data_IF_314369107527
#
_entry.id   IF_314369107527
#
_cell.length_a   1.000
_cell.length_b   1.000
_cell.length_c   1.000
_cell.angle_alpha   90.00
_cell.angle_beta   90.00
_cell.angle_gamma   90.00
#
_symmetry.space_group_name_H-M   'P 1'
#
loop_
_entity.id
_entity.type
_entity.pdbx_description
1 polymer ?
#
# COMPACT_ATOMS: atom_id res chain seq x y z
N UNK A 1 -12.00 -11.54 24.73
CA UNK A 1 -11.89 -10.41 23.96
C UNK A 1 -11.52 -9.91 22.63
N UNK A 2 -12.38 -9.37 22.19
CA UNK A 2 -12.02 -8.59 20.67
C UNK A 2 -10.91 -7.74 20.34
N UNK A 3 -9.57 -7.89 19.63
CA UNK A 3 -9.00 -7.62 19.68
C UNK A 3 -9.17 -5.79 18.75
N UNK A 4 -8.73 -4.87 19.77
CA UNK A 4 -9.18 -3.09 19.23
C UNK A 4 -9.16 -3.13 17.77
N UNK A 5 -9.56 -2.85 16.67
CA UNK A 5 -9.61 -2.36 15.31
C UNK A 5 -8.69 -1.67 15.42
N UNK A 6 -7.36 -1.88 14.75
CA UNK A 6 -6.34 -1.34 13.81
C UNK A 6 -6.81 -0.16 13.20
N UNK A 7 -6.94 1.23 13.23
CA UNK A 7 -7.10 2.01 11.99
C UNK A 7 -6.00 2.70 11.56
N UNK A 8 -5.98 2.45 10.19
CA UNK A 8 -4.81 2.84 9.22
C UNK A 8 -5.90 3.62 8.19
N UNK A 9 -4.82 5.34 8.20
CA UNK A 9 -5.52 6.42 7.17
C UNK A 9 -3.77 6.76 6.77
N UNK A 10 -3.60 6.95 5.39
CA UNK A 10 -2.90 7.05 4.57
C UNK A 10 -2.97 8.54 4.41
N UNK A 11 -1.79 9.82 4.41
CA UNK A 11 -1.70 10.86 4.26
C UNK A 11 -1.13 10.95 2.51
N UNK A 12 -1.26 11.78 2.21
CA UNK A 12 -0.71 12.38 0.83
C UNK A 12 0.31 13.26 1.08
N UNK A 13 1.75 13.45 0.72
CA UNK A 13 2.59 14.06 1.06
C UNK A 13 3.22 14.77 -0.37
N UNK A 14 2.96 15.99 -0.61
CA UNK A 14 2.95 16.36 -1.98
C UNK A 14 4.86 16.43 -2.12
N UNK A 15 5.45 15.67 -3.21
CA UNK A 15 7.30 16.38 -3.26
C UNK A 15 7.14 17.47 -4.73
N UNK A 16 8.02 18.33 -4.63
CA UNK A 16 8.86 18.74 -5.19
C UNK A 16 10.14 18.84 -6.19
N UNK A 17 10.48 17.21 -7.18
CA UNK A 17 11.56 17.22 -7.19
C UNK A 17 12.09 18.27 -8.60
N UNK A 18 13.27 18.18 -8.47
CA UNK A 18 14.12 18.69 -9.64
C UNK A 18 13.52 17.62 -10.93
N UNK A 19 13.96 18.18 -12.49
CA UNK A 19 13.94 17.41 -13.43
C UNK A 19 14.76 16.02 -13.50
N UNK A 20 15.85 16.43 -13.02
CA UNK A 20 17.05 15.51 -12.53
C UNK A 20 16.25 14.03 -11.75
N UNK A 21 15.72 14.79 -10.63
CA UNK A 21 15.43 13.58 -9.24
C UNK A 21 14.11 13.29 -10.20
N UNK A 22 13.39 13.57 -10.93
CA UNK A 22 11.81 13.08 -11.61
C UNK A 22 12.54 11.86 -12.70
N UNK A 23 13.85 12.19 -12.91
CA UNK A 23 14.21 10.93 -13.67
C UNK A 23 15.02 9.61 -12.45
N UNK A 24 15.59 10.39 -11.80
CA UNK A 24 16.07 9.26 -10.67
C UNK A 24 14.24 8.38 -10.51
N UNK A 25 13.37 8.78 -9.61
CA UNK A 25 11.74 8.31 -9.47
C UNK A 25 11.81 7.42 -10.15
N UNK A 26 11.68 7.91 -11.48
CA UNK A 26 10.99 6.96 -12.84
C UNK A 26 11.97 5.46 -12.97
N UNK A 27 13.13 5.84 -13.06
CA UNK A 27 14.15 4.84 -12.92
C UNK A 27 13.98 3.85 -11.50
N UNK A 28 13.59 4.26 -10.50
CA UNK A 28 13.67 3.95 -9.20
C UNK A 28 12.07 3.15 -9.30
N UNK A 29 11.07 3.61 -9.67
CA UNK A 29 9.84 3.20 -9.97
C UNK A 29 9.90 1.88 -10.78
N UNK A 30 10.18 1.91 -12.02
CA UNK A 30 10.76 1.30 -12.97
C UNK A 30 11.93 0.14 -12.41
N UNK A 31 12.12 -0.06 -11.96
CA UNK A 31 13.40 -0.82 -11.36
C UNK A 31 12.76 -1.86 -10.30
N UNK A 32 12.15 -1.19 -9.59
CA UNK A 32 11.63 -1.51 -8.32
C UNK A 32 10.34 -2.65 -8.96
N UNK A 33 9.67 -2.40 -9.73
CA UNK A 33 8.24 -2.84 -10.79
C UNK A 33 9.26 -4.15 -11.10
N UNK A 34 10.19 -4.11 -11.90
CA UNK A 34 10.81 -5.49 -12.78
C UNK A 34 11.06 -6.26 -11.72
N UNK A 35 11.87 -5.86 -10.51
CA UNK A 35 12.17 -6.45 -9.35
C UNK A 35 10.78 -7.06 -9.03
N UNK A 36 9.69 -6.66 -9.07
CA UNK A 36 8.25 -7.48 -8.12
C UNK A 36 8.32 -8.08 -9.17
N UNK A 37 7.98 -7.99 -10.61
CA UNK A 37 7.62 -9.01 -11.26
C UNK A 37 8.39 -10.37 -11.45
N UNK A 38 9.59 -10.00 -11.02
CA UNK A 38 10.81 -11.17 -11.44
C UNK A 38 10.29 -12.31 -9.99
N UNK A 39 9.99 -11.49 -8.97
CA UNK A 39 10.00 -12.32 -7.52
C UNK A 39 8.72 -12.69 -7.58
N UNK A 40 7.41 -12.38 -7.99
CA UNK A 40 5.93 -13.03 -8.55
C UNK A 40 6.34 -14.25 -8.98
N UNK A 41 7.32 -14.26 -10.13
CA UNK A 41 7.50 -15.56 -11.01
C UNK A 41 7.93 -16.94 -10.29
N UNK A 42 9.43 -16.16 -9.19
CA UNK A 42 10.15 -17.57 -8.00
C UNK A 42 8.89 -17.68 -7.38
N UNK A 43 8.40 -16.66 -6.40
CA UNK A 43 7.06 -17.01 -5.47
C UNK A 43 5.88 -17.84 -6.18
N UNK A 44 5.41 -17.62 -7.30
CA UNK A 44 4.38 -18.53 -7.30
C UNK A 44 4.98 -20.10 -8.23
N UNK A 45 6.22 -20.14 -8.36
CA UNK A 45 6.67 -21.45 -8.82
C UNK A 45 7.17 -22.23 -7.52
N UNK A 46 7.49 -21.68 -6.26
CA UNK A 46 6.79 -22.53 -5.04
C UNK A 46 6.58 -22.11 -3.98
N UNK A 47 4.96 -21.88 -4.60
CA UNK A 47 4.27 -21.46 -3.71
C UNK A 47 4.07 -23.02 -2.51
N UNK A 48 3.85 -23.87 -3.21
CA UNK A 48 3.36 -25.35 -2.09
C UNK A 48 4.03 -24.93 -0.83
N UNK A 49 5.41 -24.57 -1.05
CA UNK A 49 6.86 -24.86 -0.55
C UNK A 49 6.42 -23.17 0.63
N UNK A 50 6.02 -22.17 0.59
CA UNK A 50 6.19 -20.52 0.63
C UNK A 50 5.14 -20.73 1.05
N UNK A 51 3.51 -21.01 0.45
CA UNK A 51 2.64 -20.26 0.86
C UNK A 51 2.19 -20.85 2.68
N UNK A 52 2.79 -21.33 3.08
CA UNK A 52 1.63 -21.97 3.98
C UNK A 52 2.89 -21.12 5.82
N UNK A 53 4.06 -20.43 5.24
CA UNK A 53 4.83 -19.88 6.09
C UNK A 53 4.48 -18.52 6.06
N UNK A 54 4.97 -17.80 7.50
CA UNK A 54 4.85 -16.51 8.06
C UNK A 54 5.20 -15.38 7.20
N UNK A 55 4.72 -14.43 7.36
CA UNK A 55 5.30 -13.68 6.81
C UNK A 55 6.75 -13.19 7.23
N UNK A 56 7.38 -13.81 9.22
CA UNK A 56 9.07 -13.16 9.00
C UNK A 56 9.89 -14.95 8.26
N UNK A 57 9.40 -16.21 8.04
CA UNK A 57 9.52 -16.91 7.71
C UNK A 57 9.66 -17.01 6.20
N UNK A 58 9.11 -16.45 5.54
CA UNK A 58 8.89 -15.44 4.16
C UNK A 58 9.79 -15.15 3.48
N UNK A 59 10.01 -13.97 3.98
CA UNK A 59 11.37 -12.93 3.54
C UNK A 59 12.78 -13.74 3.55
N UNK A 60 12.96 -14.69 4.68
CA UNK A 60 14.34 -15.54 4.97
C UNK A 60 14.80 -16.36 3.38
N UNK A 61 12.87 -16.84 3.67
CA UNK A 61 12.95 -18.18 2.47
C UNK A 61 13.37 -18.19 0.95
N UNK A 62 12.38 -17.26 0.59
CA UNK A 62 12.41 -16.38 -0.84
C UNK A 62 13.86 -16.24 -1.02
N UNK A 63 14.57 -14.92 0.14
CA UNK A 63 16.04 -14.56 -0.09
C UNK A 63 16.87 -15.95 -0.08
N UNK A 64 16.74 -16.73 0.03
CA UNK A 64 17.55 -18.25 0.40
C UNK A 64 17.57 -18.73 -1.42
N UNK A 65 16.70 -18.46 -2.09
CA UNK A 65 16.45 -18.75 -3.42
C UNK A 65 17.08 -17.85 -4.25
N UNK A 66 17.45 -16.65 -4.00
CA UNK A 66 17.71 -15.74 -4.89
C UNK A 66 18.84 -14.67 -4.85
N UNK A 67 19.20 -14.72 -3.43
CA UNK A 67 20.14 -13.65 -3.13
C UNK A 67 21.34 -14.26 -2.19
N UNK A 68 22.72 -13.93 -3.13
CA UNK A 68 23.68 -14.78 -2.89
C UNK A 68 24.37 -14.24 -2.05
N UNK A 69 25.11 -14.56 -0.88
CA UNK A 69 25.68 -14.26 0.42
C UNK A 69 26.92 -14.72 0.55
N UNK A 70 28.03 -14.26 1.74
CA UNK A 70 29.44 -15.10 1.77
C UNK A 70 28.82 -16.32 1.85
N UNK A 71 27.91 -16.77 2.94
CA UNK A 71 27.42 -17.73 3.25
C UNK A 71 27.11 -18.92 2.73
N UNK A 72 26.18 -18.31 1.55
CA UNK A 72 25.39 -19.12 0.65
C UNK A 72 25.76 -18.81 -0.68
N UNK A 73 26.83 -19.59 -1.53
CA UNK A 73 27.21 -18.71 -2.84
C UNK A 73 26.23 -19.58 -3.67
N UNK A 74 25.82 -20.64 -3.89
CA UNK A 74 25.12 -21.70 -4.39
C UNK A 74 23.87 -21.04 -4.40
N UNK A 75 22.88 -20.96 -5.21
CA UNK A 75 21.29 -20.00 -4.89
C UNK A 75 20.69 -20.87 -6.65
N UNK A 76 18.97 -21.14 -6.17
CA UNK A 76 18.52 -21.45 -7.30
C UNK A 76 18.51 -20.63 -8.48
N UNK A 77 18.22 -19.10 -8.45
CA UNK A 77 17.87 -17.78 -9.13
C UNK A 77 19.36 -16.90 -9.43
N UNK A 78 20.38 -17.33 -9.90
CA UNK A 78 21.26 -16.19 -9.92
C UNK A 78 20.83 -15.30 -10.44
N UNK A 79 20.29 -15.36 -11.30
CA UNK A 79 19.84 -14.13 -12.39
C UNK A 79 19.09 -12.81 -12.05
N UNK A 80 18.61 -12.98 -10.18
CA UNK A 80 18.56 -11.57 -9.37
C UNK A 80 19.36 -10.91 -9.53
N UNK A 81 20.37 -11.18 -9.01
CA UNK A 81 21.53 -10.79 -8.84
C UNK A 81 22.49 -10.03 -9.76
N UNK A 82 21.98 -10.39 -10.96
CA UNK A 82 22.82 -9.87 -12.22
C UNK A 82 21.64 -9.04 -12.78
N UNK A 83 20.70 -9.15 -12.88
CA UNK A 83 19.38 -8.16 -13.42
C UNK A 83 19.57 -6.91 -12.64
N UNK A 84 19.44 -6.99 -10.84
CA UNK A 84 19.06 -6.25 -10.22
C UNK A 84 20.26 -6.05 -9.52
N UNK A 85 21.63 -5.85 -9.87
CA UNK A 85 22.82 -5.43 -9.37
C UNK A 85 22.58 -4.27 -7.79
N UNK A 86 23.41 -4.92 -6.92
CA UNK A 86 23.04 -3.77 -6.02
C UNK A 86 21.77 -3.36 -5.58
N UNK A 87 20.77 -4.20 -5.60
CA UNK A 87 19.32 -4.08 -5.05
C UNK A 87 19.45 -3.74 -3.76
N UNK A 88 19.10 -2.88 -2.73
CA UNK A 88 18.80 -2.43 -1.16
C UNK A 88 18.19 -3.31 -0.99
N UNK A 89 18.74 -4.28 0.44
CA UNK A 89 18.10 -5.00 0.53
C UNK A 89 16.76 -4.37 1.25
N UNK A 90 16.34 -3.76 2.01
CA UNK A 90 14.90 -3.06 2.67
C UNK A 90 14.02 -3.13 0.95
N UNK A 91 14.35 -2.54 0.22
CA UNK A 91 13.17 -2.55 -1.34
C UNK A 91 13.34 -3.86 -1.58
N UNK A 92 14.26 -5.00 -1.50
CA UNK A 92 13.93 -6.44 -1.94
C UNK A 92 12.97 -6.84 -0.76
N UNK A 93 13.03 -6.86 0.44
CA UNK A 93 11.94 -6.96 1.63
C UNK A 93 10.64 -6.61 1.38
N UNK A 94 10.42 -5.42 0.93
CA UNK A 94 9.38 -4.63 0.48
C UNK A 94 8.64 -5.37 -0.62
N UNK A 95 9.11 -5.56 -1.75
CA UNK A 95 9.32 -6.23 -3.30
C UNK A 95 8.79 -7.51 -2.47
N UNK A 96 9.59 -8.24 -2.38
CA UNK A 96 9.38 -9.98 -1.59
C UNK A 96 7.88 -9.74 -0.67
N UNK A 97 7.64 -9.01 0.38
CA UNK A 97 6.51 -8.66 0.73
C UNK A 97 5.11 -8.50 -0.19
N UNK A 98 5.46 -7.73 -0.98
CA UNK A 98 4.62 -7.26 -1.88
C UNK A 98 3.84 -8.40 -3.07
N UNK A 99 5.06 -8.92 -3.81
CA UNK A 99 4.80 -10.02 -4.68
C UNK A 99 4.03 -11.22 -4.16
N UNK A 100 4.32 -11.65 -2.92
CA UNK A 100 3.69 -12.66 -1.68
C UNK A 100 2.43 -12.36 -1.96
N UNK A 101 2.54 -11.01 -1.52
CA UNK A 101 0.83 -10.83 -1.09
C UNK A 101 0.02 -10.79 -2.84
N UNK A 102 0.71 -10.90 -3.71
CA UNK A 102 0.04 -10.64 -5.29
C UNK A 102 -0.49 -12.37 -5.56
N UNK A 103 0.47 -13.25 -5.37
CA UNK A 103 0.33 -14.62 -5.59
C UNK A 103 -0.48 -14.97 -4.74
N UNK A 104 -0.34 -14.68 -3.08
CA UNK A 104 -1.60 -15.19 -2.12
C UNK A 104 -2.87 -14.88 -2.49
N UNK A 105 -3.08 -13.71 -2.63
CA UNK A 105 -4.19 -13.25 -3.53
C UNK A 105 -4.69 -14.23 -4.35
N UNK A 106 -4.09 -13.94 -5.47
CA UNK A 106 -3.85 -15.12 -6.81
C UNK A 106 -4.85 -16.51 -6.71
N UNK A 107 -3.80 -17.23 -5.41
CA UNK A 107 -3.82 -18.32 -5.14
C UNK A 107 -5.02 -19.01 -4.66
N UNK A 108 -5.52 -17.85 -3.45
CA UNK A 108 -6.97 -18.26 -3.06
C UNK A 108 -8.14 -17.57 -3.80
N UNK A 109 -8.22 -16.42 -4.63
CA UNK A 109 -9.08 -16.66 -5.49
C UNK A 109 -9.38 -17.47 -6.50
N UNK A 110 -8.28 -18.50 -7.15
CA UNK A 110 -8.36 -19.37 -8.18
C UNK A 110 -8.71 -20.24 -7.27
N UNK A 111 -8.38 -20.82 -5.51
CA UNK A 111 -8.81 -21.88 -5.45
C UNK A 111 -10.48 -21.85 -5.41
N UNK A 112 -11.22 -20.36 -4.66
CA UNK A 112 -12.41 -19.88 -4.55
C UNK A 112 -13.18 -20.11 -5.97
N UNK A 113 -12.74 -20.09 -7.24
CA UNK A 113 -13.09 -19.98 -8.42
C UNK A 113 -13.33 -21.91 -8.63
N UNK A 114 -12.54 -22.37 -8.29
CA UNK A 114 -12.24 -23.82 -8.89
C UNK A 114 -13.38 -24.76 -7.76
N UNK A 115 -13.52 -24.20 -6.52
CA UNK A 115 -14.30 -24.80 -5.85
C UNK A 115 -15.99 -24.55 -6.22
N UNK A 116 -16.21 -23.23 -7.19
CA UNK A 116 -17.42 -22.81 -7.64
C UNK A 116 -18.07 -21.95 -6.82
N UNK A 117 -17.27 -21.28 -5.75
CA UNK A 117 -17.74 -20.05 -5.44
C UNK A 117 -16.99 -19.04 -6.24
N UNK A 118 -18.35 -18.82 -7.12
CA UNK A 118 -18.45 -17.61 -8.34
C UNK A 118 -19.22 -16.51 -8.18
N UNK A 119 -19.20 -15.33 -8.41
CA UNK A 119 -19.68 -14.24 -8.33
C UNK A 119 -20.86 -14.68 -9.32
N UNK A 120 -20.81 -14.97 -10.49
CA UNK A 120 -21.58 -15.87 -11.68
C UNK A 120 -21.52 -16.94 -11.99
N UNK A 121 -22.02 -17.59 -12.37
CA UNK A 121 -21.61 -19.16 -13.05
C UNK A 121 -20.75 -19.17 -14.62
N UNK A 122 -21.27 -17.91 -15.04
CA UNK A 122 -19.84 -17.55 -16.25
C UNK A 122 -18.67 -16.85 -16.05
N UNK A 123 -18.42 -16.62 -14.59
CA UNK A 123 -17.07 -15.88 -14.07
C UNK A 123 -16.36 -16.43 -14.68
N UNK A 124 -15.00 -15.98 -15.62
CA UNK A 124 -14.10 -16.58 -16.08
C UNK A 124 -12.85 -16.55 -14.91
N UNK A 125 -12.05 -17.28 -14.23
CA UNK A 125 -11.20 -17.59 -13.47
C UNK A 125 -10.08 -16.22 -13.21
N UNK A 126 -9.69 -16.11 -12.25
CA UNK A 126 -8.85 -15.06 -11.49
C UNK A 126 -7.67 -15.09 -12.32
N UNK A 127 -7.13 -14.63 -13.18
CA UNK A 127 -5.55 -14.14 -13.34
C UNK A 127 -4.36 -13.32 -12.68
N UNK A 128 -3.06 -14.38 -12.45
CA UNK A 128 -1.78 -13.77 -12.47
C UNK A 128 -1.29 -12.45 -12.67
N UNK A 129 -1.72 -11.18 -12.46
CA UNK A 129 -1.22 -10.22 -13.22
C UNK A 129 0.47 -9.83 -12.77
N UNK A 130 1.22 -10.04 -12.75
CA UNK A 130 2.49 -9.73 -12.61
C UNK A 130 3.04 -8.32 -12.74
N UNK A 131 2.17 -7.46 -13.92
CA UNK A 131 2.05 -6.30 -13.64
C UNK A 131 1.65 -5.08 -13.30
N UNK A 132 2.43 -5.24 -11.84
CA UNK A 132 1.60 -5.34 -10.65
C UNK A 132 1.41 -3.40 -10.36
N UNK A 133 1.62 -2.26 -11.26
CA UNK A 133 1.57 -0.95 -10.99
C UNK A 133 2.38 -0.34 -9.56
N UNK A 134 2.80 -1.47 -8.89
CA UNK A 134 3.47 -1.23 -7.62
C UNK A 134 4.24 0.01 -7.58
N UNK A 135 4.28 0.51 -6.25
CA UNK A 135 5.14 1.37 -5.43
C UNK A 135 6.22 1.51 -4.58
N UNK A 136 7.73 2.10 -4.80
CA UNK A 136 8.48 1.22 -3.55
C UNK A 136 7.85 1.90 -2.04
N UNK A 137 7.89 0.86 -1.12
CA UNK A 137 8.03 0.77 0.08
C UNK A 137 9.53 1.46 0.42
N UNK A 138 9.46 2.91 1.12
CA UNK A 138 10.40 3.10 2.02
C UNK A 138 10.86 2.90 3.20
N UNK A 139 11.80 2.10 3.69
CA UNK A 139 12.31 2.13 5.23
C UNK A 139 12.94 2.90 5.70
N UNK A 140 12.57 3.75 6.77
CA UNK A 140 13.59 4.69 7.84
C UNK A 140 14.70 4.22 7.76
N UNK A 141 15.76 5.24 7.65
CA UNK A 141 17.30 5.31 7.63
C UNK A 141 18.16 4.52 5.95
N UNK A 142 16.99 3.31 5.45
CA UNK A 142 17.61 2.85 4.93
C UNK A 142 16.56 2.84 3.35
N UNK A 143 16.03 3.26 3.01
CA UNK A 143 15.30 3.79 1.56
C UNK A 143 14.98 5.83 1.87
N UNK A 144 15.07 5.99 2.91
CA UNK A 144 14.60 7.09 3.25
C UNK A 144 15.16 8.17 4.60
N UNK A 145 15.04 9.25 4.78
CA UNK A 145 15.73 9.84 6.07
C UNK A 145 14.72 11.49 5.85
N UNK A 146 14.36 11.69 6.77
CA UNK A 146 13.44 12.88 7.30
C UNK A 146 14.14 14.02 8.08
N UNK A 147 14.31 14.92 6.83
CA UNK A 147 14.70 16.25 7.65
C UNK A 147 13.93 17.39 8.18
N UNK A 148 13.41 17.20 9.04
CA UNK A 148 11.51 17.86 9.82
C UNK A 148 10.87 17.17 8.73
N UNK A 149 9.77 18.30 7.91
CA UNK A 149 8.98 17.72 7.69
C UNK A 149 8.43 18.72 6.61
N UNK A 150 9.85 19.49 6.12
CA UNK A 150 10.30 20.32 4.73
C UNK A 150 11.05 19.44 3.89
N UNK A 151 11.75 18.69 4.71
CA UNK A 151 12.56 17.85 3.41
C UNK A 151 12.49 16.19 3.70
N UNK A 152 12.76 15.23 2.46
CA UNK A 152 13.36 13.88 2.62
C UNK A 152 14.39 13.53 1.68
N UNK A 153 15.71 13.10 2.02
CA UNK A 153 16.01 11.92 1.41
C UNK A 153 15.64 10.86 0.98
N UNK A 154 15.83 10.69 -0.04
CA UNK A 154 15.41 9.07 -0.63
C UNK A 154 16.18 8.23 -1.40
N UNK A 155 16.64 7.02 -0.98
CA UNK A 155 17.50 6.62 -1.69
C UNK A 155 16.83 5.90 -3.55
N UNK A 156 17.60 6.49 -4.45
CA UNK A 156 17.01 6.25 -5.74
C UNK A 156 18.21 5.68 -6.79
N UNK A 157 17.41 5.00 -7.51
CA UNK A 157 17.81 4.45 -8.62
C UNK A 157 18.43 5.39 -10.05
N UNK A 158 19.81 5.24 -10.44
CA UNK A 158 20.30 6.48 -10.89
C UNK A 158 20.38 5.80 -12.34
N UNK A 159 19.60 4.66 -13.06
CA UNK A 159 20.04 3.48 -13.77
C UNK A 159 21.63 2.91 -13.56
N UNK A 160 22.04 2.72 -13.13
CA UNK A 160 23.45 2.46 -12.75
C UNK A 160 23.90 1.44 -11.21
N UNK A 161 23.57 2.60 -10.36
CA UNK A 161 23.39 2.77 -8.77
C UNK A 161 22.70 2.94 -7.72
N UNK A 162 22.74 2.84 -6.57
CA UNK A 162 21.69 3.40 -5.52
C UNK A 162 21.70 4.64 -5.12
N UNK A 163 21.21 5.91 -5.48
CA UNK A 163 22.06 7.48 -4.74
C UNK A 163 21.11 7.84 -3.80
N UNK A 164 21.71 8.25 -3.17
CA UNK A 164 20.63 9.16 -2.11
C UNK A 164 20.11 10.99 -2.81
N UNK A 165 19.10 10.52 -2.70
CA UNK A 165 18.84 12.41 -3.08
C UNK A 165 17.73 13.23 -2.40
N UNK A 166 17.72 14.14 -2.07
CA UNK A 166 17.53 15.31 -1.34
C UNK A 166 16.14 15.68 -1.97
N UNK A 167 14.87 15.70 -1.54
CA UNK A 167 13.52 16.41 -2.09
C UNK A 167 12.87 17.30 -0.62
N UNK A 168 12.29 18.43 -1.47
CA UNK A 168 11.78 19.49 -0.84
C UNK A 168 10.04 18.83 -0.69
N UNK A 169 8.98 18.70 0.52
CA UNK A 169 7.70 18.21 0.87
C UNK A 169 7.19 19.80 0.66
N UNK A 170 6.37 19.86 -0.53
CA UNK A 170 5.65 21.27 -0.40
C UNK A 170 3.99 20.97 0.46
N UNK A 171 3.85 19.49 0.50
CA UNK A 171 1.94 19.88 0.80
C UNK A 171 2.22 18.74 1.70
N UNK A 172 1.62 19.01 2.95
CA UNK A 172 1.46 17.82 4.23
C UNK A 172 0.04 17.68 4.17
N UNK A 173 -0.38 16.68 5.44
CA UNK A 173 -1.22 17.14 6.25
C UNK A 173 -0.93 16.63 7.66
N UNK A 174 -2.14 16.74 8.54
CA UNK A 174 -1.92 17.21 9.91
C UNK A 174 -1.80 16.07 10.26
N UNK A 175 -1.84 14.28 10.12
CA UNK A 175 -1.94 13.19 11.20
C UNK A 175 -0.49 13.08 11.49
N UNK A 176 0.67 13.77 11.35
CA UNK A 176 2.10 13.59 11.93
C UNK A 176 2.13 14.66 13.01
N UNK A 177 1.04 15.67 13.27
CA UNK A 177 1.25 16.40 14.56
C UNK A 177 0.23 15.99 15.92
N UNK A 178 -0.38 14.93 15.82
CA UNK A 178 -1.39 14.07 16.12
C UNK A 178 -0.54 13.25 16.80
N UNK A 179 -0.08 13.35 18.63
CA UNK A 179 0.93 12.56 19.11
C UNK A 179 0.47 10.28 19.51
N UNK A 180 -0.78 10.71 19.06
CA UNK A 180 -1.16 9.41 19.33
C UNK A 180 -0.85 8.44 17.88
N UNK A 181 -1.04 8.96 16.96
CA UNK A 181 -1.15 8.22 15.61
C UNK A 181 1.23 7.63 15.58
N UNK A 182 1.17 6.91 14.84
CA UNK A 182 2.09 6.45 14.45
C UNK A 182 2.78 6.27 13.25
N UNK A 183 3.57 6.92 12.89
CA UNK A 183 3.86 7.08 11.31
C UNK A 183 4.62 5.85 10.86
N UNK A 184 4.42 4.90 9.89
CA UNK A 184 4.53 3.55 8.81
C UNK A 184 5.57 4.05 7.78
N UNK A 185 6.09 2.89 7.08
CA UNK A 185 7.01 2.89 6.24
C UNK A 185 6.00 4.12 4.58
N UNK A 186 6.29 5.08 4.13
CA UNK A 186 5.54 5.65 3.26
C UNK A 186 5.87 4.75 2.09
N UNK A 187 5.10 5.03 0.58
CA UNK A 187 5.91 4.82 -0.38
C UNK A 187 6.15 5.90 -1.27
N UNK A 188 7.06 5.75 -2.52
CA UNK A 188 6.69 6.77 -3.59
C UNK A 188 6.03 6.45 -4.77
N UNK A 189 5.25 7.31 -4.49
CA UNK A 189 4.19 7.38 -5.63
C UNK A 189 4.85 8.31 -6.78
N UNK A 190 5.34 7.78 -7.86
CA UNK A 190 5.79 8.70 -9.05
C UNK A 190 4.96 8.00 -10.24
N UNK A 191 4.75 8.89 -10.89
CA UNK A 191 4.02 8.76 -12.99
C UNK A 191 4.02 10.21 -13.52
N UNK A 192 3.61 10.07 -14.22
CA UNK A 192 3.45 11.45 -15.37
C UNK A 192 2.72 12.13 -14.52
N UNK A 193 1.73 11.82 -13.93
CA UNK A 193 0.70 12.93 -13.27
C UNK A 193 1.07 13.16 -11.52
N UNK A 194 1.76 12.46 -11.21
CA UNK A 194 1.90 12.31 -9.33
C UNK A 194 2.93 12.36 -9.23
N UNK A 195 3.82 12.97 -8.06
CA UNK A 195 4.46 13.02 -7.59
C UNK A 195 4.44 12.95 -6.01
N UNK A 196 4.56 12.23 -5.12
CA UNK A 196 4.31 12.59 -3.77
C UNK A 196 4.62 11.00 -2.86
N UNK A 197 4.69 11.51 -1.73
CA UNK A 197 4.48 9.70 -0.66
C UNK A 197 3.26 9.78 -0.16
N UNK A 198 3.01 8.20 -0.44
CA UNK A 198 1.41 7.81 0.21
C UNK A 198 1.93 7.34 1.72
N UNK A 199 1.69 7.80 2.45
CA UNK A 199 2.15 8.10 4.20
C UNK A 199 0.97 7.05 5.08
N UNK A 200 1.38 6.55 5.23
CA UNK A 200 0.74 5.23 6.54
C UNK A 200 0.68 6.11 7.99
N UNK A 201 -0.42 6.00 8.64
CA UNK A 201 -0.52 6.32 9.98
C UNK A 201 -1.38 5.14 10.87
N UNK A 202 -0.62 4.41 12.15
CA UNK A 202 -1.85 4.09 12.75
C UNK A 202 -2.19 4.67 13.61
N UNK A 203 -3.34 4.62 13.50
CA UNK A 203 -4.37 6.28 14.10
C UNK A 203 -5.60 5.04 15.38
N UNK A 204 -5.03 6.39 16.62
CA UNK A 204 -5.73 5.44 17.61
C UNK A 204 -6.48 6.97 17.87
N UNK A 205 -7.88 7.34 17.70
CA UNK A 205 -8.73 8.29 17.84
C UNK A 205 -9.13 7.86 18.77
N UNK A 206 -9.04 9.35 19.92
CA UNK A 206 -9.92 9.37 20.62
C UNK A 206 -11.38 8.43 20.94
N UNK A 207 -11.84 7.84 21.89
CA UNK A 207 -12.94 7.28 22.17
C UNK A 207 -13.95 8.87 21.92
N UNK A 208 -14.61 9.45 21.35
CA UNK A 208 -16.20 10.30 21.59
C UNK A 208 -16.25 9.88 22.63
N UNK A 209 -16.33 11.49 23.66
CA UNK A 209 -17.48 11.02 24.34
C UNK A 209 -18.91 10.60 24.10
N UNK A 210 -20.28 10.03 24.48
CA UNK A 210 -21.31 10.13 24.16
C UNK A 210 -21.96 11.60 24.40
N UNK A 211 -21.84 11.94 23.37
CA UNK A 211 -23.04 13.24 23.17
C UNK A 211 -24.16 12.23 23.88
N UNK A 212 -25.20 13.38 24.11
CA UNK A 212 -26.65 13.28 24.64
C UNK A 212 -27.68 12.39 23.75
N UNK A 213 -26.96 12.34 22.54
CA UNK A 213 -27.81 12.93 21.03
C UNK A 213 -27.17 11.45 20.01
N UNK A 214 -27.39 10.71 19.22
CA UNK A 214 -26.88 9.49 18.39
C UNK A 214 -27.93 10.19 17.18
N UNK A 215 -26.74 10.06 16.00
CA UNK A 215 -27.01 10.74 14.99
C UNK A 215 -26.61 9.50 13.97
N UNK A 216 -27.83 8.76 13.45
CA UNK A 216 -28.09 7.59 12.48
C UNK A 216 -27.81 8.07 11.25
N UNK A 217 -27.00 7.56 10.25
CA UNK A 217 -27.03 7.74 8.91
C UNK A 217 -27.48 6.45 8.36
N UNK A 218 -28.34 6.68 7.31
CA UNK A 218 -28.66 5.32 6.48
C UNK A 218 -29.11 5.61 5.03
N UNK A 219 -28.96 4.37 4.34
CA UNK A 219 -28.70 4.48 2.74
C UNK A 219 -29.96 4.60 2.81
N UNK A 220 -30.84 5.72 1.60
CA UNK A 220 -32.03 5.37 1.34
C UNK A 220 -32.14 4.57 -0.05
N UNK A 221 -33.34 3.95 -0.30
CA UNK A 221 -33.65 3.27 -1.69
C UNK A 221 -33.42 4.68 -2.75
N UNK A 222 -34.47 5.29 -2.16
CA UNK A 222 -34.91 6.67 -3.25
C UNK A 222 -34.43 8.23 -2.43
N UNK A 223 -33.67 8.06 -1.76
CA UNK A 223 -32.65 9.10 -1.15
C UNK A 223 -31.26 8.77 -1.03
N UNK A 224 -30.30 9.61 -0.86
CA UNK A 224 -28.71 9.62 -1.19
C UNK A 224 -28.60 9.43 0.64
N UNK A 225 -29.32 9.83 1.79
CA UNK A 225 -29.16 9.25 2.77
C UNK A 225 -30.65 9.37 3.55
N UNK A 226 -30.67 8.83 4.72
CA UNK A 226 -31.49 8.86 5.57
C UNK A 226 -30.97 9.40 6.89
N UNK A 227 -31.02 10.52 7.77
CA UNK A 227 -30.67 10.86 8.78
C UNK A 227 -31.73 11.31 10.04
N UNK A 228 -31.57 10.31 11.02
CA UNK A 228 -32.44 10.17 12.28
C UNK A 228 -30.80 11.29 13.47
N UNK A 229 -31.51 11.62 14.37
CA UNK A 229 -30.99 12.22 15.59
C UNK A 229 -31.85 11.59 16.47
N UNK A 230 -30.91 10.87 17.49
CA UNK A 230 -31.99 10.59 18.82
C UNK A 230 -31.39 10.90 20.20
N UNK A 231 -32.24 10.82 20.64
CA UNK A 231 -32.14 11.25 22.72
C UNK A 231 -31.34 9.77 22.65
N UNK A 232 -30.91 9.83 24.12
CA UNK A 232 -30.49 9.16 24.61
C UNK A 232 -31.91 7.95 25.67
N UNK A 233 -33.15 8.50 24.99
CA UNK A 233 -34.34 8.37 26.10
C UNK A 233 -34.95 7.83 24.65
N UNK A 234 -34.62 7.60 23.60
CA UNK A 234 -35.39 7.02 22.24
C UNK A 234 -36.28 7.67 21.32
N UNK A 235 -35.75 9.04 21.86
CA UNK A 235 -37.09 9.91 21.41
C UNK A 235 -35.98 10.77 19.88
N UNK A 236 -36.63 10.73 19.10
CA UNK A 236 -36.34 11.11 17.33
C UNK A 236 -36.59 12.98 17.71
N UNK A 237 -35.93 13.25 17.85
CA UNK A 237 -35.39 14.67 17.91
C UNK A 237 -35.48 15.83 16.11
N UNK A 238 -35.29 14.78 15.41
CA UNK A 238 -34.28 15.20 14.24
C UNK A 238 -34.58 14.05 12.71
N UNK A 239 -35.52 14.61 12.30
CA UNK A 239 -35.29 13.41 11.05
C UNK A 239 -34.68 14.45 9.54
N UNK A 240 -34.03 13.64 8.62
CA UNK A 240 -33.82 14.57 7.65
C UNK A 240 -33.75 13.60 6.30
N UNK A 241 -34.07 13.77 5.16
CA UNK A 241 -33.68 12.77 3.87
C UNK A 241 -32.96 13.69 2.75
N UNK A 242 -31.72 13.18 2.91
CA UNK A 242 -30.23 14.06 2.19
C UNK A 242 -30.79 13.38 0.73
N UNK A 243 -31.24 14.29 -0.51
CA UNK A 243 -31.50 14.41 -1.89
C UNK A 243 -31.04 15.15 -2.64
N UNK A 244 -30.02 15.57 -2.69
CA UNK A 244 -29.59 16.90 -3.39
C UNK A 244 -30.19 16.49 -5.13
N UNK A 245 -30.89 16.53 -5.61
CA UNK A 245 -30.88 15.75 -7.24
C UNK A 245 -30.11 16.78 -7.77
N UNK A 246 -29.29 17.97 -7.73
CA UNK A 246 -28.26 18.72 -8.84
C UNK A 246 -27.03 18.15 -8.43
N UNK A 247 -26.96 17.21 -7.21
CA UNK A 247 -25.37 16.65 -7.34
C UNK A 247 -25.84 14.77 -8.11
N UNK A 248 -26.70 14.96 -7.85
CA UNK A 248 -26.68 13.60 -8.62
C UNK A 248 -26.69 13.42 -10.02
N UNK A 249 -27.38 14.74 -10.81
CA UNK A 249 -27.16 14.63 -12.05
C UNK A 249 -26.03 15.23 -12.73
N UNK A 250 -25.36 15.56 -12.08
CA UNK A 250 -23.40 15.48 -12.32
C UNK A 250 -23.13 14.37 -12.44
N UNK A 251 -23.18 13.27 -11.99
CA UNK A 251 -22.47 11.87 -11.59
C UNK A 251 -22.39 11.55 -13.09
N UNK A 252 -23.26 11.80 -14.24
CA UNK A 252 -23.27 10.78 -15.30
C UNK A 252 -22.71 11.31 -16.55
N UNK A 253 -21.99 12.51 -16.18
CA UNK A 253 -20.71 13.16 -16.99
C UNK A 253 -19.60 13.18 -17.46
#
# INVERSE_FOLDING_TARGET
>A
MKTPTKVIRTDKWKLNPSPGQKILFSETVKVYRQACRYLVGIIYTHWSELGGLTAVQLTPAVEKLMHKTAKRPNIKYPQFNKAFYKFPSYYRRAAIAFAAGQVSSYVTRYREWQSGSRKRKDSKPPRLNADTGCYPALYKGQCYKLHGFDQIEIKAFNGKDWVWTTVQITGLRERHKIATNKMMSPSLIFNVRYCHLSVPFTCKPEKRQPLANITAVDLGINTTATVAVVTHSGTVIHRDFIHLGRDIDRRDK
#
